data_IF_373699461226
#
_entry.id   IF_373699461226
#
_cell.length_a   1.000
_cell.length_b   1.000
_cell.length_c   1.000
_cell.angle_alpha   90.00
_cell.angle_beta   90.00
_cell.angle_gamma   90.00
#
_symmetry.space_group_name_H-M   'P 1'
#
loop_
_entity.id
_entity.type
_entity.pdbx_description
1 polymer ?
#
# COMPACT_ATOMS: atom_id res chain seq x y z
N UNK A 1 -24.75 -20.38 17.69
CA UNK A 1 -24.39 -20.62 15.93
C UNK A 1 -25.06 -21.85 15.95
N UNK A 2 -24.69 -23.32 16.43
CA UNK A 2 -25.72 -24.34 16.12
C UNK A 2 -26.80 -24.39 15.89
N UNK A 3 -27.92 -23.90 16.75
CA UNK A 3 -29.22 -22.92 17.08
C UNK A 3 -29.80 -22.41 15.70
N UNK A 4 -28.93 -21.63 15.32
CA UNK A 4 -29.22 -20.40 14.27
C UNK A 4 -28.88 -20.96 12.80
N UNK A 5 -28.12 -22.58 12.29
CA UNK A 5 -27.95 -23.10 11.64
C UNK A 5 -29.09 -24.00 11.68
N UNK A 6 -28.86 -24.69 12.42
CA UNK A 6 -30.50 -25.56 12.81
C UNK A 6 -31.61 -25.20 11.70
N UNK A 7 -31.77 -24.00 12.81
CA UNK A 7 -32.65 -23.46 12.45
C UNK A 7 -33.35 -22.76 10.89
N UNK A 8 -32.31 -22.19 10.10
CA UNK A 8 -32.15 -22.02 8.95
C UNK A 8 -32.59 -23.28 8.03
N UNK A 9 -31.45 -24.15 7.72
CA UNK A 9 -31.38 -25.34 7.15
C UNK A 9 -32.61 -25.89 7.35
N UNK A 10 -33.86 -25.76 7.97
CA UNK A 10 -35.12 -26.31 8.19
C UNK A 10 -36.01 -25.68 7.10
N UNK A 11 -35.46 -24.33 6.83
CA UNK A 11 -36.53 -23.63 5.95
C UNK A 11 -35.49 -23.36 4.36
N UNK A 12 -34.95 -24.10 4.39
CA UNK A 12 -34.37 -24.29 2.88
C UNK A 12 -34.66 -25.58 2.06
N UNK A 13 -34.51 -24.93 0.69
CA UNK A 13 -35.24 -26.29 -0.40
C UNK A 13 -33.72 -27.53 -0.26
N UNK A 14 -34.60 -28.86 -0.69
CA UNK A 14 -33.96 -30.11 -0.76
C UNK A 14 -32.78 -29.84 -1.40
N UNK A 15 -31.45 -30.03 -0.83
CA UNK A 15 -30.32 -30.05 -1.77
C UNK A 15 -29.42 -28.23 -1.26
N UNK A 16 -30.09 -27.52 -0.70
CA UNK A 16 -29.12 -26.37 -0.13
C UNK A 16 -28.91 -26.98 1.47
N UNK A 17 -28.06 -26.01 1.83
CA UNK A 17 -27.24 -26.45 3.18
C UNK A 17 -26.73 -24.75 3.79
N UNK A 18 -26.62 -24.42 4.42
CA UNK A 18 -26.13 -23.41 5.09
C UNK A 18 -24.72 -23.96 6.10
N UNK A 19 -23.38 -24.13 5.78
CA UNK A 19 -22.43 -24.70 6.72
C UNK A 19 -21.86 -23.92 7.45
N UNK A 20 -21.35 -23.79 8.80
CA UNK A 20 -20.29 -23.04 9.41
C UNK A 20 -19.00 -23.58 8.56
N UNK A 21 -18.02 -22.32 8.09
CA UNK A 21 -16.83 -22.32 7.75
C UNK A 21 -16.42 -22.10 8.79
N UNK A 22 -16.22 -21.00 10.03
CA UNK A 22 -15.21 -20.70 10.92
C UNK A 22 -15.73 -19.16 11.38
N UNK A 23 -14.46 -18.85 12.36
CA UNK A 23 -14.90 -17.79 13.07
C UNK A 23 -13.26 -16.89 12.88
N UNK A 24 -13.79 -15.68 13.06
CA UNK A 24 -12.45 -14.70 12.84
C UNK A 24 -12.74 -13.78 14.36
N UNK A 25 -12.07 -13.25 14.50
CA UNK A 25 -11.64 -11.98 15.59
C UNK A 25 -12.11 -10.97 15.20
N UNK A 26 -11.12 -10.87 14.17
CA UNK A 26 -11.22 -9.33 13.31
C UNK A 26 -11.64 -9.64 12.56
N UNK A 27 -11.57 -8.45 11.45
CA UNK A 27 -11.45 -8.25 10.02
C UNK A 27 -12.21 -6.98 9.48
N UNK A 28 -11.56 -6.43 8.25
CA UNK A 28 -12.09 -5.33 7.20
C UNK A 28 -12.25 -5.63 6.47
N UNK A 29 -13.49 -5.04 5.78
CA UNK A 29 -13.70 -5.20 4.43
C UNK A 29 -13.65 -3.49 3.51
N UNK A 30 -12.89 -4.00 2.56
CA UNK A 30 -12.50 -2.51 1.17
C UNK A 30 -13.94 -2.66 0.38
N UNK A 31 -13.77 -3.61 -0.53
CA UNK A 31 -14.90 -3.77 -0.89
C UNK A 31 -15.45 -5.39 -1.31
N UNK A 32 -16.31 -5.44 -2.20
CA UNK A 32 -16.92 -6.94 -2.32
C UNK A 32 -15.41 -7.60 -2.82
N UNK A 33 -15.11 -8.95 -2.66
CA UNK A 33 -14.39 -9.09 -2.99
C UNK A 33 -12.56 -9.05 -2.40
N UNK A 34 -12.41 -8.06 -1.28
CA UNK A 34 -11.67 -7.40 -1.11
C UNK A 34 -11.50 -7.13 0.35
N UNK A 35 -10.92 -8.17 1.07
CA UNK A 35 -10.77 -8.32 2.75
C UNK A 35 -9.73 -8.85 3.53
N UNK A 36 -9.38 -8.61 4.24
CA UNK A 36 -9.06 -9.34 5.87
C UNK A 36 -9.37 -9.66 7.00
N UNK A 37 -8.98 -10.70 7.18
CA UNK A 37 -9.56 -11.67 8.40
C UNK A 37 -8.69 -11.95 9.19
N UNK A 38 -8.66 -12.03 10.86
CA UNK A 38 -7.50 -12.76 11.79
C UNK A 38 -8.24 -13.68 12.35
N UNK A 39 -7.93 -15.29 12.72
CA UNK A 39 -8.24 -16.20 13.44
C UNK A 39 -6.79 -16.67 14.31
N UNK A 40 -6.52 -17.12 15.18
CA UNK A 40 -5.68 -17.82 16.08
C UNK A 40 -3.94 -16.80 15.32
N UNK A 41 -4.10 -15.63 14.85
CA UNK A 41 -2.97 -14.56 14.96
C UNK A 41 -2.53 -15.16 13.39
N UNK A 42 -3.39 -15.64 12.84
CA UNK A 42 -3.53 -16.29 10.93
C UNK A 42 -4.10 -15.32 10.60
N UNK A 43 -3.56 -14.97 9.78
CA UNK A 43 -4.45 -13.42 8.64
C UNK A 43 -4.15 -13.96 7.63
N UNK A 44 -6.25 -14.22 7.42
CA UNK A 44 -6.34 -14.60 5.95
C UNK A 44 -6.47 -13.28 4.90
N UNK A 45 -6.04 -12.92 4.06
CA UNK A 45 -6.19 -12.02 2.91
C UNK A 45 -6.86 -12.40 1.56
N UNK A 46 -7.72 -11.27 1.43
CA UNK A 46 -8.58 -12.27 -0.38
C UNK A 46 -8.64 -10.76 -0.93
N UNK A 47 -8.16 -10.92 -1.99
CA UNK A 47 -8.25 -9.52 -2.82
C UNK A 47 -8.17 -8.23 -2.48
N UNK A 48 -7.23 -7.96 -1.36
CA UNK A 48 -6.67 -7.06 -1.36
C UNK A 48 -5.34 -7.10 -2.04
N UNK A 49 -4.99 -5.95 -2.74
CA UNK A 49 -3.72 -5.87 -3.60
C UNK A 49 -2.93 -5.31 -2.57
N UNK A 50 -2.45 -6.08 -1.52
CA UNK A 50 -1.65 -5.78 -0.73
C UNK A 50 -0.20 -5.52 -1.17
N UNK A 51 0.25 -6.15 -2.40
CA UNK A 51 1.38 -5.65 -2.92
C UNK A 51 1.14 -5.50 -4.54
N UNK A 52 0.99 -4.72 -4.86
CA UNK A 52 0.90 -4.10 -6.38
C UNK A 52 2.61 -3.91 -6.71
N UNK A 53 2.85 -5.04 -7.78
CA UNK A 53 4.78 -4.74 -8.04
C UNK A 53 5.15 -3.25 -8.00
N UNK A 54 4.04 -2.73 -8.74
CA UNK A 54 4.74 -1.25 -9.19
C UNK A 54 4.77 -0.13 -8.40
N UNK A 55 4.43 -0.45 -6.64
CA UNK A 55 4.50 0.05 -5.65
C UNK A 55 6.40 -0.16 -5.13
N UNK A 56 6.67 1.46 -4.31
CA UNK A 56 7.51 1.01 -3.63
C UNK A 56 7.45 0.61 -2.41
N UNK A 57 8.93 -1.03 -1.63
CA UNK A 57 8.75 -1.52 -0.69
C UNK A 57 8.17 -0.65 0.88
N UNK A 58 8.58 1.11 0.68
CA UNK A 58 8.10 1.61 1.98
C UNK A 58 6.77 1.06 1.74
N UNK A 59 5.69 1.65 0.92
CA UNK A 59 4.40 1.82 1.01
C UNK A 59 4.02 0.33 1.02
N UNK A 60 4.07 -0.70 0.73
CA UNK A 60 4.07 -2.01 0.98
C UNK A 60 4.52 -2.57 2.71
N UNK A 61 5.08 -2.13 2.86
CA UNK A 61 5.99 -1.64 4.32
C UNK A 61 4.90 -1.26 5.63
N UNK A 62 4.61 -0.43 5.16
CA UNK A 62 3.70 0.35 6.17
C UNK A 62 2.05 0.10 5.67
N UNK A 63 1.90 -0.36 4.50
CA UNK A 63 0.31 -1.27 4.43
C UNK A 63 0.22 -2.53 5.51
N UNK A 64 1.16 -3.00 5.10
CA UNK A 64 1.51 -4.72 6.31
C UNK A 64 1.47 -4.48 7.62
N UNK A 65 1.96 -3.16 8.10
CA UNK A 65 2.48 -2.63 9.56
C UNK A 65 0.94 -1.92 10.01
N UNK A 66 0.47 -1.22 9.25
CA UNK A 66 -1.23 -0.86 9.71
C UNK A 66 -2.04 -1.94 9.71
N UNK A 67 -2.00 -3.21 8.48
CA UNK A 67 -3.25 -3.76 8.56
C UNK A 67 -2.67 -5.08 9.96
N UNK A 68 -1.25 -5.06 10.36
CA UNK A 68 -1.24 -5.68 11.62
C UNK A 68 -1.61 -5.20 12.50
N UNK A 69 -1.35 -3.73 12.77
CA UNK A 69 -2.15 -2.88 13.82
C UNK A 69 -3.59 -2.85 14.01
N UNK A 70 -4.11 -3.19 13.04
CA UNK A 70 -5.97 -3.38 12.59
C UNK A 70 -6.21 -5.01 13.33
N UNK A 71 -5.06 -5.49 12.45
CA UNK A 71 -6.00 -7.01 12.63
C UNK A 71 -5.52 -7.73 13.94
N UNK A 72 -4.12 -7.39 14.51
CA UNK A 72 -3.67 -8.20 15.67
C UNK A 72 -3.72 -7.32 17.28
N UNK A 73 -4.08 -5.82 16.66
CA UNK A 73 -4.31 -4.85 18.03
C UNK A 73 -5.48 -4.37 17.83
N UNK A 74 -6.06 -4.73 16.70
CA UNK A 74 -7.17 -3.60 17.24
C UNK A 74 -7.31 -1.91 17.16
N UNK A 75 -5.93 -1.91 17.08
CA UNK A 75 -5.62 -0.08 17.24
C UNK A 75 -5.52 0.28 16.19
N UNK A 76 -6.62 1.20 16.12
CA UNK A 76 -6.52 2.35 14.67
C UNK A 76 -5.62 3.69 15.34
N UNK A 77 -5.39 3.43 16.50
CA UNK A 77 -4.37 4.89 16.94
C UNK A 77 -2.75 4.51 16.75
N UNK A 78 -2.57 2.79 16.83
CA UNK A 78 -1.58 2.23 16.42
C UNK A 78 -0.94 2.45 14.98
N UNK A 79 -1.97 2.27 14.15
CA UNK A 79 -1.80 2.22 12.66
C UNK A 79 -1.51 3.69 12.46
N UNK A 80 -2.45 4.65 13.10
CA UNK A 80 -1.95 6.53 12.79
C UNK A 80 -0.99 6.97 13.24
N UNK A 81 -0.33 6.32 14.23
CA UNK A 81 1.38 6.57 14.40
C UNK A 81 2.22 5.64 13.14
N UNK A 82 2.19 4.85 13.06
CA UNK A 82 2.81 4.41 12.22
C UNK A 82 2.92 4.67 10.66
N UNK A 83 1.58 5.37 10.63
CA UNK A 83 1.82 6.12 9.13
C UNK A 83 2.17 7.53 9.12
N UNK A 84 2.05 8.24 10.25
CA UNK A 84 2.95 9.06 10.88
C UNK A 84 4.34 9.15 10.81
N UNK A 85 4.87 8.39 11.56
CA UNK A 85 6.12 8.33 11.92
C UNK A 85 6.70 7.81 10.55
N UNK A 86 6.31 6.67 9.52
CA UNK A 86 6.81 7.03 8.29
C UNK A 86 6.74 7.85 7.58
N UNK A 87 5.53 8.71 7.47
CA UNK A 87 5.54 9.65 6.40
C UNK A 87 6.76 11.03 7.02
N UNK A 88 6.91 11.21 8.24
CA UNK A 88 8.06 11.98 8.60
C UNK A 88 9.71 11.67 8.22
N UNK A 89 9.81 10.30 8.38
CA UNK A 89 10.62 9.44 8.14
C UNK A 89 11.05 10.04 6.57
N UNK A 90 10.35 9.56 5.76
CA UNK A 90 9.89 9.86 4.37
C UNK A 90 10.49 11.85 3.73
N UNK A 91 9.80 12.28 4.63
CA UNK A 91 10.07 13.89 4.87
C UNK A 91 11.67 14.56 5.61
N UNK A 92 12.12 13.64 5.99
CA UNK A 92 13.53 13.95 6.33
C UNK A 92 14.50 13.12 6.02
N UNK A 93 14.52 12.22 5.06
CA UNK A 93 15.34 11.35 4.11
C UNK A 93 15.71 10.43 5.05
N UNK A 94 14.94 9.52 5.86
CA UNK A 94 15.76 8.56 6.64
C UNK A 94 15.70 7.55 6.10
N UNK A 95 14.48 7.22 5.24
CA UNK A 95 14.31 6.29 4.48
C UNK A 95 15.41 5.66 3.71
N UNK A 96 16.01 4.27 3.23
CA UNK A 96 16.99 3.90 2.51
C UNK A 96 16.43 3.63 1.24
N UNK A 97 17.19 3.87 0.26
CA UNK A 97 16.99 4.15 -1.28
C UNK A 97 16.57 2.79 -1.54
N UNK A 98 16.53 2.30 -1.34
CA UNK A 98 15.95 0.47 -1.83
C UNK A 98 14.95 0.66 -1.51
N UNK A 99 14.07 0.97 -0.58
CA UNK A 99 13.09 1.39 -0.24
C UNK A 99 11.53 1.95 -0.91
N UNK A 100 12.33 3.00 -1.67
CA UNK A 100 12.22 4.01 -2.60
C UNK A 100 12.13 3.25 -3.86
N UNK A 101 13.01 2.07 -3.97
CA UNK A 101 12.96 1.41 -5.48
C UNK A 101 11.39 1.35 -5.99
N UNK A 102 10.70 1.55 -7.31
CA UNK A 102 9.53 1.23 -8.10
C UNK A 102 10.07 0.11 -8.67
N UNK A 103 9.89 -1.25 -8.94
CA UNK A 103 9.99 -1.84 -10.05
C UNK A 103 8.62 -2.12 -10.57
N UNK A 104 8.45 -2.12 -12.12
CA UNK A 104 8.11 -2.12 -13.45
C UNK A 104 8.79 -2.95 -14.55
N UNK A 105 8.25 -3.71 -14.74
CA UNK A 105 8.27 -4.45 -15.98
C UNK A 105 8.13 -4.04 -17.22
N UNK A 106 8.51 -3.77 -18.14
CA UNK A 106 8.57 -3.61 -19.70
C UNK A 106 8.29 -4.92 -20.28
N UNK A 107 6.76 -4.21 -21.44
CA UNK A 107 6.11 -5.45 -21.86
C UNK A 107 6.24 -5.17 -23.65
N UNK A 108 6.91 -4.06 -24.10
CA UNK A 108 7.22 -3.93 -25.03
C UNK A 108 8.92 -2.97 -25.19
N UNK A 109 9.67 -3.09 -25.95
CA UNK A 109 10.46 -1.92 -26.55
C UNK A 109 9.90 -0.21 -26.04
N UNK A 110 10.99 0.09 -25.18
CA UNK A 110 10.83 1.55 -24.99
C UNK A 110 10.12 2.53 -25.82
N UNK A 111 10.77 2.98 -27.01
CA UNK A 111 10.24 3.48 -28.23
C UNK A 111 8.78 3.30 -29.03
N UNK A 112 8.67 1.58 -28.59
CA UNK A 112 6.77 1.65 -29.23
C UNK A 112 5.91 1.59 -27.88
N UNK A 113 5.99 2.20 -26.87
CA UNK A 113 5.50 2.91 -25.77
C UNK A 113 4.52 4.17 -26.44
N UNK A 114 3.38 4.57 -26.63
CA UNK A 114 2.78 5.60 -27.13
C UNK A 114 2.67 7.13 -25.88
N UNK A 115 2.46 5.95 -24.63
CA UNK A 115 2.66 6.81 -23.27
C UNK A 115 3.71 6.73 -22.78
N UNK A 116 4.44 7.97 -22.41
CA UNK A 116 5.40 8.45 -22.01
C UNK A 116 5.32 8.40 -20.10
N UNK A 117 5.08 6.87 -19.87
CA UNK A 117 5.03 5.92 -18.28
C UNK A 117 6.12 6.52 -17.64
N UNK A 118 6.37 6.57 -16.19
CA UNK A 118 7.68 6.39 -15.39
C UNK A 118 8.22 5.91 -16.09
N UNK A 119 8.15 4.15 -15.83
CA UNK A 119 9.04 3.26 -16.18
C UNK A 119 9.67 3.42 -17.81
N UNK A 120 8.46 3.91 -18.59
CA UNK A 120 9.13 4.34 -19.81
C UNK A 120 10.34 4.63 -20.14
N UNK A 121 10.12 6.20 -19.63
CA UNK A 121 11.01 7.19 -19.31
C UNK A 121 12.41 6.87 -18.79
N UNK A 122 12.72 6.08 -17.55
CA UNK A 122 13.51 5.70 -16.66
C UNK A 122 14.68 4.66 -18.23
N UNK A 123 13.76 3.79 -18.63
CA UNK A 123 14.44 2.90 -19.61
C UNK A 123 15.01 3.62 -20.64
N UNK A 124 13.90 4.79 -21.48
CA UNK A 124 14.85 5.76 -21.96
C UNK A 124 16.11 6.30 -21.68
N UNK A 125 15.89 6.71 -20.56
CA UNK A 125 17.34 7.78 -20.06
C UNK A 125 18.32 6.77 -19.99
N UNK A 126 17.91 5.13 -19.53
CA UNK A 126 19.10 4.19 -19.12
C UNK A 126 19.78 3.70 -20.64
N UNK A 127 18.72 3.95 -21.72
CA UNK A 127 18.96 2.97 -23.04
C UNK A 127 20.07 4.56 -23.76
N UNK A 128 19.91 5.67 -23.41
CA UNK A 128 20.74 6.81 -23.49
C UNK A 128 22.09 7.05 -23.28
N UNK A 129 22.17 6.44 -22.01
CA UNK A 129 23.36 6.21 -20.94
C UNK A 129 24.13 4.98 -21.59
N UNK A 130 23.59 4.32 -22.59
CA UNK A 130 24.40 3.04 -23.26
C UNK A 130 24.22 1.85 -22.28
N UNK A 131 23.01 1.52 -21.28
CA UNK A 131 22.03 0.32 -21.04
C UNK A 131 21.50 -0.32 -22.16
N UNK A 132 21.39 -1.51 -21.97
CA UNK A 132 21.03 -2.28 -22.47
C UNK A 132 19.92 -2.75 -22.07
N UNK A 133 18.53 -2.32 -22.84
CA UNK A 133 17.38 -2.41 -21.87
C UNK A 133 15.95 -2.97 -22.98
N UNK A 134 15.13 -3.49 -23.10
CA UNK A 134 14.33 -4.49 -23.85
C UNK A 134 13.22 -4.56 -23.05
N UNK A 135 12.09 -5.50 -24.15
CA UNK A 135 10.96 -5.96 -23.72
C UNK A 135 11.21 -7.55 -22.52
N UNK A 136 10.44 -7.58 -21.49
CA UNK A 136 10.90 -8.84 -20.41
C UNK A 136 11.68 -8.11 -18.99
N UNK A 137 12.27 -6.57 -19.21
CA UNK A 137 13.47 -5.98 -19.02
C UNK A 137 12.41 -5.40 -17.29
N UNK A 138 13.20 -5.54 -16.40
CA UNK A 138 12.52 -4.94 -15.15
C UNK A 138 13.36 -3.35 -14.99
N UNK A 139 12.48 -2.47 -15.11
CA UNK A 139 13.02 -1.51 -14.56
C UNK A 139 13.09 -1.07 -13.07
N UNK A 140 13.98 -0.58 -12.91
CA UNK A 140 14.21 0.02 -11.30
C UNK A 140 14.52 1.34 -11.46
N UNK A 141 13.82 2.02 -11.11
CA UNK A 141 13.70 4.11 -10.93
C UNK A 141 13.32 4.23 -9.36
N UNK A 142 13.82 5.63 -9.35
CA UNK A 142 13.08 6.15 -8.52
C UNK A 142 12.99 7.79 -8.69
N UNK A 143 11.54 8.29 -8.53
CA UNK A 143 11.11 9.63 -8.66
C UNK A 143 11.97 10.70 -8.29
N UNK A 144 12.36 11.69 -8.55
CA UNK A 144 13.46 12.89 -8.05
C UNK A 144 12.55 13.50 -7.81
N UNK A 145 12.88 15.15 -7.32
CA UNK A 145 12.78 16.10 -7.07
C UNK A 145 12.26 16.74 -7.86
N UNK A 146 11.55 17.70 -8.59
CA UNK A 146 11.24 18.64 -10.02
C UNK A 146 10.00 18.98 -10.00
N UNK A 147 9.52 20.04 -11.02
CA UNK A 147 8.60 20.65 -11.25
C UNK A 147 8.18 19.93 -12.32
N UNK A 148 9.02 19.27 -13.22
CA UNK A 148 8.61 18.33 -14.37
C UNK A 148 7.43 17.26 -13.94
N UNK A 149 6.32 16.99 -14.84
CA UNK A 149 5.44 15.53 -14.81
C UNK A 149 6.91 14.42 -13.95
N UNK A 150 5.49 13.35 -13.05
CA UNK A 150 6.06 12.27 -12.93
C UNK A 150 6.49 11.23 -13.63
N UNK A 151 6.23 11.38 -14.93
CA UNK A 151 7.11 10.31 -15.42
C UNK A 151 8.31 10.74 -16.01
N UNK A 152 8.87 12.41 -16.36
CA UNK A 152 10.05 12.87 -16.69
C UNK A 152 11.01 12.53 -15.71
N UNK A 153 10.50 13.04 -13.87
CA UNK A 153 11.02 12.87 -13.32
C UNK A 153 11.63 11.40 -12.28
N UNK A 154 11.01 10.23 -13.41
CA UNK A 154 11.61 9.07 -13.41
C UNK A 154 12.83 8.99 -13.71
N UNK A 155 13.64 8.51 -12.36
CA UNK A 155 15.27 8.56 -13.16
C UNK A 155 15.60 6.64 -12.37
N UNK A 156 16.06 6.35 -13.67
CA UNK A 156 16.81 4.90 -13.12
C UNK A 156 17.96 4.82 -11.43
N UNK A 157 17.80 3.88 -11.20
CA UNK A 157 18.76 3.59 -9.77
C UNK A 157 19.94 3.64 -9.77
N UNK A 158 20.85 3.58 -10.64
CA UNK A 158 21.72 3.54 -10.14
C UNK A 158 22.59 5.13 -11.41
N UNK A 159 21.62 5.91 -11.42
CA UNK A 159 21.76 7.16 -11.65
C UNK A 159 21.41 8.56 -10.53
N UNK A 160 20.95 7.75 -9.65
CA UNK A 160 19.91 8.71 -8.39
C UNK A 160 20.54 9.01 -7.25
N UNK A 161 21.14 10.05 -6.61
CA UNK A 161 21.38 10.14 -5.01
C UNK A 161 20.36 10.27 -4.47
N UNK A 162 21.02 9.34 -3.51
CA UNK A 162 20.11 8.99 -2.44
C UNK A 162 18.79 10.29 -2.21
N UNK A 163 19.72 11.71 -1.51
CA UNK A 163 19.83 12.91 -1.36
C UNK A 163 18.49 13.34 -2.32
N UNK A 164 17.98 12.84 -3.76
CA UNK A 164 17.12 13.93 -4.60
C UNK A 164 15.64 13.11 -4.81
N UNK A 165 15.54 12.04 -4.45
CA UNK A 165 14.06 11.23 -4.28
C UNK A 165 13.23 12.79 -3.76
N UNK A 166 11.67 12.74 -3.95
CA UNK A 166 10.44 13.86 -3.79
C UNK A 166 10.04 12.51 -3.28
N UNK A 167 10.10 13.51 -1.92
CA UNK A 167 9.25 12.61 -0.76
C UNK A 167 7.63 12.98 -0.78
N UNK A 168 7.43 14.03 -1.43
CA UNK A 168 5.99 14.12 -1.81
C UNK A 168 4.81 13.28 -1.84
N UNK A 169 6.02 12.96 -3.55
CA UNK A 169 5.83 11.75 -4.51
C UNK A 169 5.55 10.39 -3.67
N UNK A 170 6.32 10.39 -3.05
CA UNK A 170 6.41 8.78 -1.95
C UNK A 170 4.83 8.76 -0.90
N UNK A 171 4.98 9.75 -0.34
CA UNK A 171 3.80 10.33 0.67
C UNK A 171 2.33 9.88 -0.03
N UNK A 172 2.15 10.83 -0.82
CA UNK A 172 0.94 11.06 -2.05
C UNK A 172 0.67 9.96 -3.23
N UNK A 173 1.25 9.76 -3.88
CA UNK A 173 1.44 8.35 -4.77
C UNK A 173 1.87 7.12 -4.23
N UNK A 174 2.18 6.96 -3.21
CA UNK A 174 2.69 5.47 -2.62
C UNK A 174 2.09 5.16 -1.35
N UNK A 175 2.71 5.95 -0.31
CA UNK A 175 1.95 5.38 1.25
C UNK A 175 0.28 6.11 1.69
N UNK A 176 -0.20 6.71 1.04
CA UNK A 176 -1.22 7.30 1.69
C UNK A 176 -1.95 6.15 0.54
N UNK A 177 -2.13 6.40 -0.60
CA UNK A 177 -2.85 5.34 -0.76
C UNK A 177 -2.95 3.98 -0.73
N UNK A 178 -1.42 3.43 -0.05
CA UNK A 178 -1.70 2.08 0.31
C UNK A 178 -2.79 1.87 1.52
N UNK A 179 -2.75 2.84 2.60
CA UNK A 179 -3.16 2.98 4.02
C UNK A 179 -5.15 2.99 4.09
N UNK A 180 -5.18 4.46 2.76
CA UNK A 180 -6.44 4.77 3.04
C UNK A 180 -6.96 3.75 2.93
N UNK A 181 -7.49 3.13 1.71
CA UNK A 181 -8.11 1.75 1.68
C UNK A 181 -8.63 1.26 3.00
N UNK A 182 -7.68 0.79 3.79
CA UNK A 182 -7.73 -0.13 5.02
C UNK A 182 -8.41 0.56 6.01
N UNK A 183 -7.86 1.90 6.46
CA UNK A 183 -8.01 3.20 7.12
C UNK A 183 -9.99 3.40 6.74
N UNK A 184 -10.08 3.84 5.22
CA UNK A 184 -11.49 4.23 5.32
C UNK A 184 -12.52 2.88 5.29
N UNK A 185 -12.24 1.62 5.44
CA UNK A 185 -12.72 0.62 5.91
C UNK A 185 -13.04 0.32 6.62
N UNK A 186 -12.97 0.69 7.75
CA UNK A 186 -12.87 0.81 9.40
C UNK A 186 -13.57 1.80 10.30
N UNK A 187 -13.62 3.20 8.98
CA UNK A 187 -14.67 4.17 9.25
C UNK A 187 -13.71 5.48 9.87
N UNK A 188 -12.66 5.53 9.46
CA UNK A 188 -11.42 6.32 9.84
C UNK A 188 -11.30 7.15 8.57
N UNK A 189 -10.87 8.52 8.17
CA UNK A 189 -10.31 9.17 7.17
C UNK A 189 -8.50 9.44 7.38
N UNK A 190 -8.13 9.99 6.28
CA UNK A 190 -6.81 10.29 6.76
C UNK A 190 -6.41 11.39 7.39
N UNK A 191 -7.68 11.80 7.32
CA UNK A 191 -6.87 13.55 8.23
C UNK A 191 -7.39 13.13 9.38
N UNK A 192 -8.53 12.55 9.95
CA UNK A 192 -8.53 12.20 11.26
C UNK A 192 -7.69 11.25 11.62
N UNK A 193 -7.11 10.00 11.19
CA UNK A 193 -5.76 9.50 11.35
C UNK A 193 -4.74 10.50 11.56
N UNK A 194 -4.23 11.57 10.55
CA UNK A 194 -3.27 12.39 10.60
C UNK A 194 -3.34 13.69 11.65
N UNK A 195 -4.78 14.02 12.48
CA UNK A 195 -5.00 14.87 13.25
C UNK A 195 -5.08 14.24 14.72
N UNK A 196 -5.03 12.87 14.86
CA UNK A 196 -5.99 12.50 16.15
C UNK A 196 -4.78 12.32 17.26
N UNK A 197 -3.54 12.15 17.02
CA UNK A 197 -2.52 12.61 18.00
C UNK A 197 -2.73 14.22 18.77
N UNK A 198 -3.19 15.47 17.93
CA UNK A 198 -3.32 16.52 18.50
C UNK A 198 -4.26 16.54 19.57
N UNK A 199 -5.27 15.96 19.58
CA UNK A 199 -6.23 15.88 20.94
C UNK A 199 -5.57 15.12 22.04
N UNK A 200 -4.86 14.40 22.46
CA UNK A 200 -4.28 13.46 23.44
C UNK A 200 -3.82 14.68 24.73
N UNK A 201 -3.29 15.74 23.99
CA UNK A 201 -2.07 16.45 24.53
C UNK A 201 -2.67 17.65 25.46
N UNK A 202 -4.84 17.69 25.72
CA UNK A 202 -5.31 19.07 26.27
C UNK A 202 -5.82 18.64 27.49
N UNK A 203 -6.71 17.46 27.62
CA UNK A 203 -6.81 17.15 28.67
C UNK A 203 -6.55 16.26 30.24
N UNK A 204 -5.21 16.16 29.60
CA UNK A 204 -4.26 15.36 30.61
C UNK A 204 -3.82 16.31 31.70
N UNK A 205 -4.17 16.95 32.02
CA UNK A 205 -3.70 18.24 32.78
C UNK A 205 -4.33 19.56 33.46
N UNK A 206 -6.38 19.07 33.57
CA UNK A 206 -6.81 20.23 34.21
C UNK A 206 -7.80 18.96 35.02
#
# INVERSE_FOLDING_TARGET
>A
MNEFLGDVNKDLPEGMELEYEGFYERGFFVTKKRYALIHDNNITVKGLELVRRDWAPVAKKTQEQVMMAILKEGSPQKAAKIIKDVIDEIKEGNIPLEDLVIHTQLTKKPENYVQKAPHVMAARKAIERGRTVGPGSIIRYVVVKGREPISRRAEPIEDVDVANYDPNYYIENQVLPAVSRIINSIGYSEEEIMQKEKQSSLDAFF
#
